data_IF_085477136985
#
_entry.id   IF_085477136985
#
_cell.length_a   1.000
_cell.length_b   1.000
_cell.length_c   1.000
_cell.angle_alpha   90.00
_cell.angle_beta   90.00
_cell.angle_gamma   90.00
#
_symmetry.space_group_name_H-M   'P 1'
#
loop_
_entity.id
_entity.type
_entity.pdbx_description
1 polymer ?
#
# COMPACT_ATOMS: atom_id res chain seq x y z
N UNK A 1 -21.42 -3.55 -14.10
CA UNK A 1 -21.00 -3.33 -15.05
C UNK A 1 -20.27 -1.59 -14.92
N UNK A 2 -18.89 -1.30 -14.57
CA UNK A 2 -18.97 -0.27 -14.09
C UNK A 2 -18.30 0.63 -15.32
N UNK A 3 -18.55 1.68 -15.94
CA UNK A 3 -18.01 2.26 -17.07
C UNK A 3 -16.91 3.46 -17.29
N UNK A 4 -16.11 3.39 -16.99
CA UNK A 4 -15.06 4.29 -17.25
C UNK A 4 -15.53 5.70 -17.51
N UNK A 5 -16.05 6.60 -16.74
CA UNK A 5 -16.06 8.41 -16.90
C UNK A 5 -17.54 8.55 -16.16
N UNK A 6 -18.02 7.81 -15.07
CA UNK A 6 -19.04 8.46 -14.11
C UNK A 6 -18.57 8.76 -13.27
N UNK A 7 -18.21 10.15 -12.82
CA UNK A 7 -17.70 11.47 -11.87
C UNK A 7 -19.32 11.48 -11.34
N UNK A 8 -19.87 10.73 -10.40
CA UNK A 8 -21.03 10.60 -9.71
C UNK A 8 -20.19 12.00 -8.59
N UNK A 9 -21.32 12.69 -7.89
CA UNK A 9 -21.07 13.31 -6.91
C UNK A 9 -20.35 12.84 -6.00
N UNK A 10 -18.66 12.59 -5.94
CA UNK A 10 -17.87 12.44 -4.67
C UNK A 10 -17.69 13.84 -2.97
N UNK A 11 -18.76 13.48 -2.81
CA UNK A 11 -18.58 13.81 -1.39
C UNK A 11 -16.79 14.27 -0.92
N UNK A 12 -16.81 15.32 -0.33
CA UNK A 12 -15.14 15.81 -0.79
C UNK A 12 -14.81 14.49 0.30
N UNK A 13 -13.80 13.76 -0.31
CA UNK A 13 -13.01 12.68 0.65
C UNK A 13 -12.73 13.68 1.70
N UNK A 14 -13.18 13.32 2.78
CA UNK A 14 -12.20 13.86 4.10
C UNK A 14 -11.26 13.13 4.22
N UNK A 15 -10.39 13.05 3.33
CA UNK A 15 -9.06 12.81 2.88
C UNK A 15 -7.59 13.50 3.83
N UNK A 16 -7.13 13.01 4.84
CA UNK A 16 -6.14 13.75 5.71
C UNK A 16 -6.11 13.05 7.18
N UNK A 17 -6.87 12.49 7.73
CA UNK A 17 -6.05 10.99 8.76
C UNK A 17 -6.33 10.00 7.80
N UNK A 18 -4.35 9.41 8.23
CA UNK A 18 -3.76 8.72 7.54
C UNK A 18 -4.84 6.95 7.48
N UNK A 19 -4.82 5.83 7.19
CA UNK A 19 -5.07 4.51 7.07
C UNK A 19 -5.17 4.02 8.15
N UNK A 20 -6.58 3.66 8.24
CA UNK A 20 -6.85 2.67 9.77
C UNK A 20 -6.57 1.31 9.16
N UNK A 21 -5.33 0.78 9.42
CA UNK A 21 -5.33 -0.41 8.93
C UNK A 21 -5.80 -1.46 9.74
N UNK A 22 -6.18 -1.56 11.11
CA UNK A 22 -7.03 -2.12 12.04
C UNK A 22 -8.19 -2.33 11.25
N UNK A 23 -9.06 -1.45 10.44
CA UNK A 23 -10.17 -2.07 10.52
C UNK A 23 -10.66 -3.14 9.63
N UNK A 24 -9.81 -3.79 8.21
CA UNK A 24 -9.86 -5.03 7.72
C UNK A 24 -9.34 -6.23 9.15
N UNK A 25 -8.55 -5.94 9.26
CA UNK A 25 -8.08 -7.24 10.73
C UNK A 25 -9.33 -7.24 11.59
N UNK A 26 -10.25 -6.59 11.57
CA UNK A 26 -11.36 -6.44 12.58
C UNK A 26 -12.62 -7.30 11.76
N UNK A 27 -12.46 -6.99 10.38
CA UNK A 27 -13.62 -7.55 9.54
C UNK A 27 -13.56 -9.30 9.05
N UNK A 28 -12.04 -8.97 9.32
CA UNK A 28 -11.96 -10.82 9.06
C UNK A 28 -12.22 -11.46 10.07
N UNK A 29 -11.93 -11.04 11.43
CA UNK A 29 -12.27 -11.60 12.36
C UNK A 29 -13.84 -12.12 12.57
N UNK A 30 -14.40 -10.85 12.49
CA UNK A 30 -15.57 -10.73 12.58
C UNK A 30 -16.38 -11.70 11.82
N UNK A 31 -16.04 -11.29 10.70
CA UNK A 31 -16.90 -12.52 9.43
C UNK A 31 -16.53 -13.96 9.38
N UNK A 32 -15.38 -14.30 10.57
CA UNK A 32 -14.43 -15.60 10.59
C UNK A 32 -13.83 -16.08 9.37
N UNK A 33 -13.28 -15.04 8.84
CA UNK A 33 -12.41 -15.83 7.63
C UNK A 33 -11.31 -15.39 8.01
N UNK A 34 -10.65 -16.61 7.85
CA UNK A 34 -9.13 -17.40 8.07
C UNK A 34 -8.26 -17.18 6.60
N UNK A 35 -8.09 -16.18 5.77
CA UNK A 35 -7.20 -16.20 5.44
C UNK A 35 -5.44 -16.84 5.25
N UNK A 36 -5.27 -17.60 4.18
CA UNK A 36 -3.79 -17.91 4.56
C UNK A 36 -2.19 -17.00 4.59
N UNK A 37 -3.04 -15.37 4.04
CA UNK A 37 -2.10 -14.44 4.07
C UNK A 37 -2.35 -13.46 3.45
N UNK A 38 -2.22 -12.16 4.61
CA UNK A 38 -3.05 -10.53 3.94
C UNK A 38 -1.62 -9.56 3.46
N UNK A 39 -2.36 -8.83 2.32
CA UNK A 39 -1.38 -7.53 1.54
C UNK A 39 -1.90 -6.50 1.74
N UNK A 40 -1.03 -5.70 2.07
CA UNK A 40 -1.10 -4.16 2.60
C UNK A 40 -0.63 -3.36 1.46
N UNK A 41 -0.70 -3.26 0.30
CA UNK A 41 -0.01 -2.37 -0.33
C UNK A 41 -0.50 -0.56 -0.18
N UNK A 42 0.66 -0.15 0.89
CA UNK A 42 0.44 1.07 1.53
C UNK A 42 1.83 2.53 1.69
N UNK A 43 1.45 3.37 1.56
CA UNK A 43 2.83 4.62 2.09
C UNK A 43 2.76 4.15 3.58
N UNK A 44 2.27 3.27 4.46
CA UNK A 44 2.35 3.16 5.70
C UNK A 44 1.91 4.44 6.61
N UNK A 45 1.32 5.10 6.09
CA UNK A 45 1.03 6.27 7.26
C UNK A 45 -0.28 6.07 7.63
N UNK A 46 -0.60 5.05 8.69
CA UNK A 46 -1.69 4.89 9.20
C UNK A 46 -1.71 4.49 11.17
N UNK A 47 -2.71 3.73 11.62
CA UNK A 47 -2.82 3.00 12.58
C UNK A 47 -2.50 1.92 12.21
N UNK A 48 -1.45 0.86 13.01
CA UNK A 48 -1.33 -0.29 12.82
C UNK A 48 -2.12 -1.23 14.01
N UNK A 49 -2.62 -1.96 14.25
CA UNK A 49 -3.19 -2.88 14.70
C UNK A 49 -2.27 -3.42 16.18
N UNK A 50 -2.55 -3.42 17.30
CA UNK A 50 -1.96 -3.60 18.72
C UNK A 50 -1.34 -4.75 19.05
N UNK A 51 -1.97 -6.12 18.33
CA UNK A 51 -1.98 -7.33 17.80
C UNK A 51 -1.64 -8.20 16.90
N UNK A 52 -0.12 -9.07 16.86
CA UNK A 52 -0.54 -9.81 15.55
C UNK A 52 -1.55 -10.53 15.33
N UNK A 53 -2.32 -10.91 14.16
CA UNK A 53 -2.92 -12.19 13.83
C UNK A 53 -2.39 -13.31 13.53
N UNK A 54 -3.32 -14.59 13.71
CA UNK A 54 -2.44 -15.88 13.53
C UNK A 54 -2.59 -16.27 12.33
N UNK A 55 -2.19 -15.28 11.31
CA UNK A 55 -1.60 -15.56 9.43
C UNK A 55 -0.55 -14.73 9.79
N UNK A 56 0.02 -15.09 8.15
CA UNK A 56 1.23 -13.55 7.95
C UNK A 56 0.76 -12.56 7.23
N UNK A 57 0.85 -11.47 7.33
CA UNK A 57 0.90 -10.13 6.46
C UNK A 57 2.36 -9.41 6.49
N UNK A 58 1.89 -9.05 4.55
CA UNK A 58 2.95 -8.32 4.15
C UNK A 58 2.59 -7.40 3.97
N UNK A 59 3.74 -6.30 4.24
CA UNK A 59 2.89 -5.09 3.87
C UNK A 59 4.22 -4.44 2.79
N UNK A 60 3.36 -4.35 1.92
CA UNK A 60 4.19 -3.74 0.78
C UNK A 60 4.09 -2.05 0.53
N UNK A 61 5.33 -1.66 0.96
CA UNK A 61 5.48 -0.21 0.96
C UNK A 61 5.82 0.52 -0.33
N UNK A 62 5.00 1.50 -0.65
CA UNK A 62 4.70 2.50 -1.93
C UNK A 62 6.30 3.72 -1.54
N UNK A 63 6.51 3.82 -0.65
CA UNK A 63 7.58 4.95 0.02
C UNK A 63 8.71 3.72 0.35
N UNK A 64 10.16 4.44 0.23
CA UNK A 64 11.48 3.65 0.51
C UNK A 64 11.14 3.28 2.13
N UNK A 65 11.42 2.01 2.28
CA UNK A 65 11.42 1.49 3.65
C UNK A 65 12.49 2.46 4.91
N UNK A 66 13.78 3.01 4.35
CA UNK A 66 14.44 4.22 6.00
C UNK A 66 13.42 5.43 5.60
N UNK A 67 12.00 5.13 4.96
CA UNK A 67 11.28 6.70 5.47
C UNK A 67 9.79 6.13 5.83
N UNK A 68 9.82 5.10 5.25
CA UNK A 68 8.22 4.19 5.81
C UNK A 68 8.52 4.29 7.38
N UNK A 69 6.73 4.06 8.06
CA UNK A 69 6.28 3.71 9.61
C UNK A 69 6.78 2.44 9.27
N UNK A 70 7.79 1.65 10.61
CA UNK A 70 7.37 0.28 10.40
C UNK A 70 6.61 -0.04 11.29
N UNK A 71 5.86 -1.25 10.18
CA UNK A 71 4.80 -2.15 11.24
C UNK A 71 5.31 -2.75 12.33
N UNK A 72 4.50 -2.77 13.26
CA UNK A 72 4.81 -3.90 14.01
C UNK A 72 5.17 -4.96 14.09
N UNK A 73 4.54 -5.41 13.09
CA UNK A 73 4.68 -7.51 12.77
C UNK A 73 4.49 -7.71 11.42
N UNK A 74 4.51 -8.73 11.12
CA UNK A 74 3.97 -9.56 9.98
C UNK A 74 5.80 -8.52 8.97
N UNK A 75 6.29 -8.95 7.05
CA UNK A 75 6.74 -8.97 6.64
C UNK A 75 6.85 -7.52 5.65
N UNK A 76 7.83 -6.36 5.65
CA UNK A 76 7.57 -5.79 5.21
C UNK A 76 8.60 -5.33 3.49
N UNK A 77 8.15 -5.43 2.48
CA UNK A 77 8.82 -5.04 1.15
C UNK A 77 8.59 -3.86 0.16
N UNK A 78 9.58 -3.27 0.23
CA UNK A 78 9.20 -2.17 -1.18
C UNK A 78 9.07 -2.43 -2.29
N UNK A 79 8.15 -1.93 -2.58
CA UNK A 79 7.32 -1.97 -4.37
C UNK A 79 8.65 -0.72 -5.21
N UNK A 80 9.07 -1.09 -5.42
CA UNK A 80 10.10 -0.44 -6.56
C UNK A 80 9.42 -0.45 -8.00
N UNK A 81 8.48 0.46 -8.24
CA UNK A 81 8.02 0.58 -10.23
C UNK A 81 9.25 1.21 -10.94
N UNK A 82 9.82 -0.24 -11.31
CA UNK A 82 10.99 0.27 -12.36
C UNK A 82 10.34 0.85 -13.73
N UNK A 83 10.57 2.09 -13.33
CA UNK A 83 10.78 3.08 -14.44
C UNK A 83 11.19 2.56 -16.08
N UNK A 84 10.92 2.49 -17.05
CA UNK A 84 11.60 1.98 -18.04
C UNK A 84 12.79 2.58 -18.15
N UNK A 85 13.47 1.57 -18.51
CA UNK A 85 15.30 2.30 -18.65
C UNK A 85 15.44 3.21 -19.91
N UNK A 86 15.27 4.62 -19.61
CA UNK A 86 14.90 5.65 -20.84
C UNK A 86 16.72 5.76 -21.11
N UNK A 87 16.59 4.93 -22.60
CA UNK A 87 18.04 5.12 -23.31
C UNK A 87 19.19 6.19 -22.53
N UNK A 88 20.20 6.42 -22.49
CA UNK A 88 21.22 7.43 -22.66
C UNK A 88 21.08 8.25 -23.84
N UNK A 89 20.86 9.51 -23.77
CA UNK A 89 20.72 10.49 -25.07
C UNK A 89 21.87 10.18 -25.99
N UNK A 90 21.62 10.06 -27.28
CA UNK A 90 23.03 9.88 -28.31
C UNK A 90 23.99 10.74 -27.68
N UNK A 91 24.97 10.99 -27.65
CA UNK A 91 26.16 11.86 -27.46
C UNK A 91 26.27 12.41 -28.56
N UNK A 92 26.38 13.72 -28.88
CA UNK A 92 26.52 14.12 -30.17
C UNK A 92 27.52 14.33 -29.99
N UNK A 93 28.34 13.62 -31.38
CA UNK A 93 29.80 14.08 -31.51
C UNK A 93 29.85 15.17 -32.47
N UNK A 94 30.32 16.19 -31.49
CA UNK A 94 30.74 17.56 -32.48
C UNK A 94 32.06 16.99 -33.17
N UNK A 95 31.81 17.47 -34.55
CA UNK A 95 32.98 17.35 -35.32
C UNK A 95 33.38 18.77 -36.15
#
# INVERSE_FOLDING_TARGET
MFERGELGDLLPVLGGGGTAFTDPFLRLAREDINPVFVVYLTDTFGRYPDEEPPYPVLWASTVPLRSANLAPFGEMVEVICQAPRMAPPPRLCCS
#
